data_IF_683646597885
#
_entry.id   IF_683646597885
#
_cell.length_a   1.000
_cell.length_b   1.000
_cell.length_c   1.000
_cell.angle_alpha   90.00
_cell.angle_beta   90.00
_cell.angle_gamma   90.00
#
_symmetry.space_group_name_H-M   'P 1'
#
loop_
_entity.id
_entity.type
_entity.pdbx_description
1 polymer ?
2 polymer ?
3 polymer ?
4 non-polymer ?
5 non-polymer ?
6 water ?
#
loop_
_entity_poly.entity_id
_entity_poly.type
_entity_poly.pdbx_seq_one_letter_code
_entity_poly.pdbx_strand_id
2 'polydeoxyribonucleotide' '(DA)(DG)(DG)(DA)(DC)(DC)(DOC)' ?
3 'polydeoxyribonucleotide' '(DT)(DC)(DT)(3DR)(DG)(DG)(DG)(DT)(DC)(DC)(DT)' ?
#
# COMPACT_ATOMS: atom_id res chain seq x y z
N UNK A 25 -17.71 10.95 19.07
CA UNK A 25 -16.80 9.95 18.42
C UNK A 25 -15.30 10.32 18.55
N UNK A 26 -14.71 10.06 19.74
CA UNK A 26 -13.26 10.33 20.05
C UNK A 26 -12.21 9.18 19.81
N UNK A 27 -12.20 8.14 20.66
CA UNK A 27 -11.26 6.99 20.56
C UNK A 27 -11.61 5.94 19.48
N UNK A 28 -10.62 5.52 18.73
CA UNK A 28 -10.84 4.71 17.58
C UNK A 28 -10.19 3.38 17.76
N UNK A 29 -10.75 2.39 17.07
CA UNK A 29 -10.10 1.09 16.87
C UNK A 29 -9.95 0.88 15.35
N UNK A 30 -8.71 0.85 14.91
CA UNK A 30 -8.34 0.76 13.48
C UNK A 30 -7.60 -0.55 13.25
N UNK A 31 -7.94 -1.28 12.19
CA UNK A 31 -7.08 -2.40 11.76
C UNK A 31 -6.35 -2.04 10.42
N UNK A 32 -5.07 -2.41 10.32
CA UNK A 32 -4.35 -2.32 9.06
C UNK A 32 -4.08 -3.78 8.61
N UNK A 33 -4.53 -4.15 7.41
CA UNK A 33 -4.34 -5.53 6.91
C UNK A 33 -3.29 -5.43 5.83
N UNK A 34 -2.31 -6.33 5.84
CA UNK A 34 -1.17 -6.15 4.98
C UNK A 34 -0.84 -7.57 4.52
N UNK A 35 -1.11 -7.92 3.26
CA UNK A 35 -0.93 -9.35 2.89
C UNK A 35 0.54 -9.75 2.72
N UNK A 36 0.80 -11.03 2.77
CA UNK A 36 2.17 -11.54 2.63
C UNK A 36 2.57 -11.63 1.14
N UNK A 37 3.76 -11.12 0.85
CA UNK A 37 4.47 -11.24 -0.41
C UNK A 37 3.47 -11.29 -1.57
N UNK A 38 2.68 -10.23 -1.67
CA UNK A 38 1.39 -10.32 -2.41
C UNK A 38 1.49 -10.90 -3.81
N UNK A 39 2.38 -10.40 -4.67
CA UNK A 39 2.39 -10.92 -6.10
C UNK A 39 2.87 -12.40 -6.08
N UNK A 40 3.79 -12.66 -5.19
CA UNK A 40 4.28 -14.06 -5.11
C UNK A 40 3.19 -14.98 -4.67
N UNK A 41 2.32 -14.55 -3.73
CA UNK A 41 1.19 -15.42 -3.27
C UNK A 41 0.28 -15.68 -4.42
N UNK A 42 0.00 -14.64 -5.18
CA UNK A 42 -0.90 -14.81 -6.27
C UNK A 42 -0.25 -15.80 -7.28
N UNK A 43 1.05 -15.73 -7.48
CA UNK A 43 1.67 -16.60 -8.50
C UNK A 43 1.68 -18.06 -8.01
N UNK A 44 1.87 -18.27 -6.69
CA UNK A 44 1.92 -19.61 -6.11
C UNK A 44 0.57 -20.30 -6.13
N UNK A 45 -0.48 -19.54 -5.84
CA UNK A 45 -1.85 -20.02 -6.03
C UNK A 45 -2.13 -20.45 -7.46
N UNK A 46 -1.82 -19.60 -8.46
CA UNK A 46 -1.98 -20.00 -9.88
C UNK A 46 -1.23 -21.25 -10.33
N UNK A 47 0.01 -21.39 -9.88
CA UNK A 47 0.87 -22.51 -10.25
C UNK A 47 1.41 -23.21 -8.99
N UNK A 48 0.60 -24.12 -8.42
CA UNK A 48 0.98 -24.90 -7.26
C UNK A 48 2.40 -25.43 -7.28
N UNK A 49 2.93 -25.82 -8.46
CA UNK A 49 4.34 -26.32 -8.56
C UNK A 49 5.39 -25.33 -8.01
N UNK A 50 5.04 -24.04 -7.97
CA UNK A 50 5.91 -23.01 -7.38
C UNK A 50 5.88 -22.97 -5.85
N UNK A 51 4.81 -23.47 -5.24
CA UNK A 51 4.67 -23.52 -3.78
C UNK A 51 5.85 -24.32 -3.17
N UNK A 52 6.25 -23.99 -1.95
CA UNK A 52 7.48 -24.56 -1.32
C UNK A 52 8.74 -24.63 -2.22
N UNK A 53 8.78 -23.82 -3.29
CA UNK A 53 10.02 -23.43 -3.97
C UNK A 53 10.29 -21.93 -3.71
N UNK A 54 11.56 -21.53 -3.61
CA UNK A 54 11.90 -20.12 -3.45
C UNK A 54 11.59 -19.38 -4.75
N UNK A 55 10.78 -18.30 -4.67
CA UNK A 55 10.12 -17.71 -5.84
C UNK A 55 10.21 -16.19 -5.80
N UNK A 56 10.63 -15.63 -6.94
CA UNK A 56 10.79 -14.20 -7.14
C UNK A 56 9.83 -13.83 -8.26
N UNK A 57 9.25 -12.64 -8.20
CA UNK A 57 8.37 -12.13 -9.26
C UNK A 57 9.19 -11.01 -9.90
N UNK A 58 9.37 -11.09 -11.21
CA UNK A 58 10.32 -10.22 -11.87
C UNK A 58 9.59 -9.18 -12.70
N UNK A 59 10.17 -7.98 -12.74
CA UNK A 59 9.67 -6.94 -13.62
C UNK A 59 10.93 -6.33 -14.11
N UNK A 60 11.16 -6.41 -15.42
CA UNK A 60 12.39 -5.93 -16.02
C UNK A 60 13.58 -6.57 -15.30
N UNK A 61 14.47 -5.75 -14.74
CA UNK A 61 15.69 -6.30 -14.15
C UNK A 61 15.51 -6.47 -12.62
N UNK A 62 14.29 -6.28 -12.13
CA UNK A 62 14.06 -6.33 -10.66
C UNK A 62 13.24 -7.51 -10.23
N UNK A 63 13.60 -8.03 -9.08
CA UNK A 63 12.81 -9.01 -8.41
C UNK A 63 11.97 -8.19 -7.43
N UNK A 64 10.72 -7.93 -7.80
CA UNK A 64 9.98 -6.88 -7.07
C UNK A 64 9.56 -7.40 -5.74
N UNK A 65 9.18 -8.67 -5.69
CA UNK A 65 8.94 -9.31 -4.39
C UNK A 65 9.28 -10.78 -4.53
N UNK A 66 9.34 -11.49 -3.40
CA UNK A 66 9.56 -12.93 -3.42
C UNK A 66 8.87 -13.56 -2.20
N UNK A 67 8.55 -14.85 -2.28
CA UNK A 67 7.94 -15.58 -1.15
C UNK A 67 8.93 -15.75 0.04
N UNK A 68 8.43 -16.25 1.16
CA UNK A 68 9.22 -16.23 2.43
C UNK A 68 10.36 -17.26 2.40
N UNK A 69 10.21 -18.30 1.58
CA UNK A 69 11.28 -19.29 1.31
C UNK A 69 12.51 -18.59 0.68
N UNK A 70 12.28 -17.75 -0.34
CA UNK A 70 13.36 -16.97 -0.93
C UNK A 70 13.96 -15.95 0.05
N UNK A 71 13.15 -15.29 0.87
CA UNK A 71 13.68 -14.38 1.89
C UNK A 71 14.61 -15.06 2.91
N UNK A 72 14.36 -16.35 3.21
CA UNK A 72 15.28 -17.15 4.09
C UNK A 72 16.60 -17.42 3.40
N UNK A 73 16.55 -17.52 2.07
CA UNK A 73 17.72 -17.77 1.28
C UNK A 73 18.48 -16.53 0.85
N UNK A 74 18.24 -15.36 1.48
CA UNK A 74 18.91 -14.09 1.07
C UNK A 74 18.13 -13.05 0.23
N UNK A 75 17.22 -13.49 -0.65
CA UNK A 75 16.55 -12.59 -1.61
C UNK A 75 15.80 -11.46 -0.87
N UNK A 76 16.03 -10.22 -1.28
CA UNK A 76 15.31 -9.07 -0.69
C UNK A 76 14.30 -8.48 -1.65
N UNK A 77 13.36 -7.68 -1.14
CA UNK A 77 12.37 -7.01 -1.97
C UNK A 77 13.06 -5.97 -2.82
N UNK A 78 12.65 -5.83 -4.08
CA UNK A 78 13.28 -4.86 -5.01
C UNK A 78 14.81 -5.04 -5.07
N UNK A 79 15.28 -6.27 -5.05
CA UNK A 79 16.69 -6.56 -5.34
C UNK A 79 16.82 -6.88 -6.82
N UNK A 80 17.80 -6.28 -7.50
CA UNK A 80 18.03 -6.61 -8.91
C UNK A 80 18.26 -8.12 -9.12
N UNK A 81 17.90 -8.64 -10.29
CA UNK A 81 17.89 -10.09 -10.61
C UNK A 81 19.25 -10.80 -10.44
N UNK A 82 20.33 -10.11 -10.83
CA UNK A 82 21.67 -10.69 -10.73
C UNK A 82 22.11 -10.94 -9.28
N UNK A 83 22.17 -9.87 -8.48
CA UNK A 83 22.41 -9.98 -7.05
C UNK A 83 21.53 -11.05 -6.42
N UNK A 84 20.31 -11.17 -6.91
CA UNK A 84 19.31 -12.11 -6.38
C UNK A 84 19.61 -13.52 -6.82
N UNK A 85 20.09 -13.68 -8.04
CA UNK A 85 20.33 -15.02 -8.50
C UNK A 85 21.72 -15.57 -8.12
N UNK A 86 22.65 -14.69 -7.73
CA UNK A 86 23.92 -15.15 -7.13
C UNK A 86 23.90 -15.18 -5.61
N UNK A 87 22.85 -14.63 -5.01
CA UNK A 87 22.60 -14.87 -3.59
C UNK A 87 21.86 -16.19 -3.47
N UNK A 88 21.10 -16.53 -4.51
CA UNK A 88 20.28 -17.71 -4.49
C UNK A 88 20.16 -18.22 -5.92
N UNK A 89 21.12 -19.07 -6.36
CA UNK A 89 21.12 -19.63 -7.72
C UNK A 89 19.89 -20.45 -8.13
N UNK A 90 19.23 -21.16 -7.19
CA UNK A 90 18.00 -21.90 -7.53
C UNK A 90 16.68 -21.11 -7.45
N UNK A 91 16.74 -19.83 -7.12
CA UNK A 91 15.53 -18.99 -7.14
C UNK A 91 14.70 -19.16 -8.44
N UNK A 92 13.44 -19.61 -8.36
CA UNK A 92 12.54 -19.58 -9.52
C UNK A 92 11.99 -18.14 -9.76
N UNK A 93 11.99 -17.66 -11.01
CA UNK A 93 11.45 -16.32 -11.32
C UNK A 93 10.24 -16.38 -12.24
N UNK A 94 9.20 -15.58 -11.97
CA UNK A 94 8.08 -15.45 -12.90
C UNK A 94 7.84 -14.01 -13.19
N UNK A 95 7.39 -13.76 -14.41
CA UNK A 95 7.20 -12.40 -14.83
C UNK A 95 5.96 -11.75 -14.27
N UNK A 96 6.12 -10.63 -13.58
CA UNK A 96 4.95 -9.95 -12.97
C UNK A 96 4.69 -8.53 -13.49
N UNK A 97 5.03 -8.32 -14.77
CA UNK A 97 4.88 -7.01 -15.40
C UNK A 97 3.43 -6.66 -15.68
N UNK A 98 2.62 -7.68 -15.99
CA UNK A 98 1.19 -7.56 -16.19
C UNK A 98 0.46 -7.70 -14.85
N UNK A 99 -0.28 -6.65 -14.43
CA UNK A 99 -0.79 -6.59 -13.08
C UNK A 99 -2.18 -7.12 -12.99
N UNK A 100 -2.76 -7.56 -14.13
CA UNK A 100 -4.20 -7.82 -14.19
C UNK A 100 -4.67 -8.69 -13.04
N UNK A 101 -4.01 -9.84 -12.83
CA UNK A 101 -4.47 -10.80 -11.84
C UNK A 101 -4.26 -10.23 -10.41
N UNK A 102 -3.17 -9.50 -10.19
CA UNK A 102 -2.89 -8.94 -8.83
C UNK A 102 -3.97 -7.92 -8.54
N UNK A 103 -4.25 -7.06 -9.51
CA UNK A 103 -5.30 -6.04 -9.34
C UNK A 103 -6.64 -6.68 -9.06
N UNK A 104 -7.03 -7.67 -9.86
CA UNK A 104 -8.28 -8.42 -9.56
C UNK A 104 -8.35 -8.98 -8.14
N UNK A 105 -7.30 -9.67 -7.69
CA UNK A 105 -7.39 -10.24 -6.37
C UNK A 105 -7.43 -9.11 -5.31
N UNK A 106 -6.70 -8.03 -5.57
CA UNK A 106 -6.63 -6.90 -4.65
C UNK A 106 -8.03 -6.31 -4.36
N UNK A 107 -8.88 -6.19 -5.40
CA UNK A 107 -10.24 -5.68 -5.17
C UNK A 107 -11.05 -6.74 -4.48
N UNK A 108 -10.79 -8.03 -4.78
CA UNK A 108 -11.52 -9.07 -3.98
C UNK A 108 -11.27 -8.94 -2.46
N UNK A 109 -10.01 -8.63 -2.11
CA UNK A 109 -9.64 -8.43 -0.68
C UNK A 109 -10.39 -7.25 -0.11
N UNK A 110 -10.37 -6.13 -0.82
CA UNK A 110 -11.06 -4.91 -0.29
C UNK A 110 -12.55 -5.16 -0.11
N UNK A 111 -13.18 -5.78 -1.11
CA UNK A 111 -14.61 -6.07 -0.99
C UNK A 111 -14.95 -6.97 0.15
N UNK A 112 -14.14 -8.00 0.34
CA UNK A 112 -14.39 -8.85 1.49
C UNK A 112 -14.31 -8.01 2.80
N UNK A 113 -13.33 -7.11 2.93
CA UNK A 113 -13.18 -6.33 4.17
C UNK A 113 -14.34 -5.38 4.32
N UNK A 114 -14.86 -4.87 3.20
CA UNK A 114 -15.96 -3.91 3.24
C UNK A 114 -17.27 -4.53 3.77
N UNK A 115 -17.35 -5.85 3.68
CA UNK A 115 -18.48 -6.58 4.15
C UNK A 115 -18.48 -6.58 5.69
N UNK A 116 -17.29 -6.47 6.28
CA UNK A 116 -17.18 -6.37 7.75
C UNK A 116 -17.61 -4.97 8.15
N UNK A 117 -17.00 -3.97 7.54
CA UNK A 117 -17.41 -2.64 7.80
C UNK A 117 -17.11 -1.74 6.56
N UNK A 118 -18.01 -0.83 6.22
CA UNK A 118 -17.89 -0.30 4.89
C UNK A 118 -16.81 0.73 4.63
N UNK A 119 -16.21 1.31 5.65
CA UNK A 119 -15.23 2.36 5.33
C UNK A 119 -13.88 1.72 5.29
N UNK A 120 -13.40 1.40 4.07
CA UNK A 120 -12.13 0.69 3.93
C UNK A 120 -11.28 1.52 3.05
N UNK A 121 -10.09 1.82 3.53
CA UNK A 121 -9.17 2.58 2.72
C UNK A 121 -8.04 1.69 2.16
N UNK A 122 -7.80 1.76 0.87
CA UNK A 122 -6.70 0.98 0.27
C UNK A 122 -5.40 1.73 0.30
N UNK A 123 -4.30 0.99 0.37
CA UNK A 123 -3.02 1.63 0.20
C UNK A 123 -2.15 0.70 -0.59
N UNK A 124 -1.94 1.04 -1.86
CA UNK A 124 -1.38 0.08 -2.79
C UNK A 124 -2.33 -1.09 -2.98
N UNK A 125 -1.80 -2.17 -3.54
CA UNK A 125 -2.62 -3.29 -3.95
C UNK A 125 -2.81 -4.25 -2.83
N UNK A 126 -2.05 -4.14 -1.72
CA UNK A 126 -2.35 -5.12 -0.72
C UNK A 126 -2.41 -4.72 0.73
N UNK A 127 -2.57 -3.43 0.97
CA UNK A 127 -2.86 -2.94 2.31
C UNK A 127 -4.27 -2.31 2.35
N UNK A 128 -5.01 -2.58 3.42
CA UNK A 128 -6.31 -1.93 3.63
C UNK A 128 -6.38 -1.48 5.13
N UNK A 129 -6.93 -0.30 5.40
CA UNK A 129 -7.33 0.12 6.72
C UNK A 129 -8.83 0.02 6.84
N UNK A 130 -9.29 -0.44 7.99
CA UNK A 130 -10.68 -0.44 8.31
C UNK A 130 -10.88 0.22 9.68
N UNK A 131 -11.82 1.16 9.78
CA UNK A 131 -12.16 1.74 11.06
C UNK A 131 -13.15 0.81 11.72
N UNK A 132 -12.73 0.08 12.75
CA UNK A 132 -13.65 -0.85 13.40
C UNK A 132 -14.40 -0.28 14.62
N UNK A 133 -14.31 1.03 14.85
CA UNK A 133 -14.81 1.60 16.12
C UNK A 133 -16.30 1.28 16.36
N UNK A 134 -17.15 1.45 15.34
CA UNK A 134 -18.58 1.17 15.48
C UNK A 134 -18.87 -0.30 15.68
N UNK A 135 -18.14 -1.11 14.96
CA UNK A 135 -18.33 -2.53 15.05
C UNK A 135 -17.95 -3.00 16.47
N UNK A 136 -16.85 -2.51 16.98
CA UNK A 136 -16.39 -2.87 18.34
C UNK A 136 -17.43 -2.46 19.39
N UNK A 137 -17.91 -1.22 19.32
CA UNK A 137 -18.92 -0.74 20.24
C UNK A 137 -20.21 -1.61 20.18
N UNK A 138 -20.69 -1.92 18.98
CA UNK A 138 -21.87 -2.77 18.87
C UNK A 138 -21.60 -4.16 19.52
N UNK A 139 -20.42 -4.78 19.28
CA UNK A 139 -20.16 -6.09 19.92
C UNK A 139 -20.13 -5.95 21.45
N UNK A 140 -19.56 -4.85 21.96
CA UNK A 140 -19.49 -4.61 23.42
C UNK A 140 -20.89 -4.53 24.06
N UNK A 141 -21.77 -3.71 23.50
CA UNK A 141 -23.14 -3.59 23.98
C UNK A 141 -23.84 -4.93 24.01
N UNK A 142 -23.35 -5.89 23.24
CA UNK A 142 -23.98 -7.21 23.20
C UNK A 142 -23.48 -8.23 24.25
N UNK A 143 -22.39 -7.94 24.97
CA UNK A 143 -21.93 -8.82 26.04
C UNK A 143 -22.53 -8.38 27.36
N UNK A 144 -22.76 -9.32 28.28
CA UNK A 144 -23.22 -8.96 29.63
C UNK A 144 -22.03 -8.62 30.54
N UNK A 145 -22.32 -8.01 31.71
CA UNK A 145 -21.28 -7.68 32.71
C UNK A 145 -20.84 -8.98 33.38
N UNK A 146 -20.61 -10.00 32.58
CA UNK A 146 -20.14 -11.28 33.08
C UNK A 146 -19.06 -11.76 32.14
N UNK A 147 -19.41 -11.90 30.86
CA UNK A 147 -18.49 -12.33 29.78
C UNK A 147 -17.46 -11.25 29.33
N UNK A 148 -17.65 -10.03 29.83
CA UNK A 148 -16.74 -8.93 29.65
C UNK A 148 -15.36 -9.23 30.28
N UNK A 149 -15.36 -10.02 31.34
CA UNK A 149 -14.11 -10.48 31.91
C UNK A 149 -13.58 -11.76 31.24
N UNK A 150 -14.37 -12.36 30.33
CA UNK A 150 -13.94 -13.47 29.51
C UNK A 150 -13.25 -13.01 28.17
N UNK A 151 -13.25 -11.70 27.89
CA UNK A 151 -12.63 -11.19 26.65
C UNK A 151 -11.15 -11.56 26.57
N UNK A 152 -10.74 -12.10 25.44
CA UNK A 152 -9.33 -12.50 25.32
C UNK A 152 -8.77 -11.95 24.03
N UNK A 153 -7.46 -11.89 23.97
CA UNK A 153 -6.81 -11.39 22.77
C UNK A 153 -6.75 -12.48 21.69
N UNK A 154 -6.72 -12.06 20.44
CA UNK A 154 -6.36 -12.96 19.38
C UNK A 154 -5.00 -12.58 18.73
N UNK A 155 -4.04 -13.48 18.77
CA UNK A 155 -2.70 -13.21 18.23
C UNK A 155 -1.79 -12.43 19.26
N UNK A 156 -0.74 -11.79 18.79
CA UNK A 156 0.30 -11.16 19.66
C UNK A 156 -0.13 -9.84 20.27
N UNK A 157 0.42 -9.59 21.47
CA UNK A 157 0.24 -8.24 22.09
C UNK A 157 1.59 -7.62 21.95
N UNK A 158 1.64 -6.45 21.30
CA UNK A 158 2.92 -5.75 21.14
C UNK A 158 3.64 -5.58 22.53
N UNK A 159 4.95 -5.87 22.51
CA UNK A 159 5.87 -5.70 23.61
C UNK A 159 5.44 -6.59 24.77
N UNK A 160 4.66 -7.65 24.48
CA UNK A 160 4.19 -8.61 25.48
C UNK A 160 3.50 -7.87 26.63
N UNK A 161 2.80 -6.80 26.31
CA UNK A 161 2.27 -5.95 27.37
C UNK A 161 1.08 -6.62 28.13
N UNK A 162 1.02 -6.52 29.47
CA UNK A 162 -0.12 -7.10 30.22
C UNK A 162 -1.40 -6.42 29.89
N UNK A 163 -2.47 -7.20 29.86
CA UNK A 163 -3.75 -6.67 29.54
C UNK A 163 -4.43 -6.31 30.86
N UNK A 164 -5.16 -5.20 30.89
CA UNK A 164 -5.86 -4.91 32.10
C UNK A 164 -7.30 -4.99 31.68
N UNK A 165 -7.99 -6.04 32.13
CA UNK A 165 -9.39 -6.24 31.73
C UNK A 165 -10.37 -5.21 32.23
N UNK A 166 -9.95 -4.36 33.19
CA UNK A 166 -10.84 -3.27 33.61
C UNK A 166 -10.57 -2.01 32.83
N UNK A 167 -9.63 -2.06 31.89
CA UNK A 167 -9.35 -0.84 31.10
C UNK A 167 -10.22 -0.91 29.84
N UNK A 168 -11.18 -0.01 29.72
CA UNK A 168 -12.07 -0.03 28.54
C UNK A 168 -11.30 0.09 27.19
N UNK A 169 -10.19 0.85 27.15
CA UNK A 169 -9.39 0.94 25.93
C UNK A 169 -8.79 -0.44 25.62
N UNK A 170 -8.31 -1.15 26.64
CA UNK A 170 -7.73 -2.48 26.39
C UNK A 170 -8.87 -3.40 25.84
N UNK A 171 -10.03 -3.34 26.48
CA UNK A 171 -11.11 -4.25 26.09
C UNK A 171 -11.48 -4.00 24.57
N UNK A 172 -11.59 -2.73 24.18
CA UNK A 172 -11.99 -2.39 22.80
C UNK A 172 -10.97 -2.89 21.78
N UNK A 173 -9.68 -2.76 22.11
CA UNK A 173 -8.58 -3.16 21.20
C UNK A 173 -8.57 -4.68 21.11
N UNK A 174 -8.93 -5.37 22.19
CA UNK A 174 -8.95 -6.85 22.13
C UNK A 174 -10.10 -7.34 21.26
N UNK A 175 -11.26 -6.67 21.33
CA UNK A 175 -12.41 -7.01 20.46
C UNK A 175 -11.96 -6.67 19.02
N UNK A 176 -11.32 -5.51 18.84
CA UNK A 176 -10.61 -5.21 17.57
C UNK A 176 -9.70 -6.34 17.09
N UNK A 177 -8.86 -6.96 17.96
CA UNK A 177 -8.03 -8.11 17.57
C UNK A 177 -8.89 -9.33 17.18
N UNK A 178 -9.99 -9.54 17.86
CA UNK A 178 -10.88 -10.66 17.48
C UNK A 178 -11.49 -10.41 16.08
N UNK A 179 -11.96 -9.20 15.82
CA UNK A 179 -12.43 -8.88 14.46
C UNK A 179 -11.37 -9.07 13.40
N UNK A 180 -10.17 -8.59 13.66
CA UNK A 180 -9.05 -8.85 12.77
C UNK A 180 -8.76 -10.29 12.48
N UNK A 181 -8.79 -11.12 13.52
CA UNK A 181 -8.63 -12.61 13.32
C UNK A 181 -9.72 -13.23 12.42
N UNK A 182 -10.97 -12.79 12.62
CA UNK A 182 -12.06 -13.15 11.72
C UNK A 182 -11.81 -12.65 10.25
N UNK A 183 -11.32 -11.43 10.08
CA UNK A 183 -10.97 -10.95 8.74
C UNK A 183 -9.89 -11.84 8.12
N UNK A 184 -8.81 -12.16 8.88
CA UNK A 184 -7.73 -12.93 8.26
C UNK A 184 -8.23 -14.35 7.91
N UNK A 185 -9.11 -14.90 8.78
CA UNK A 185 -9.68 -16.22 8.54
C UNK A 185 -10.56 -16.28 7.29
N UNK A 186 -11.41 -15.27 7.14
CA UNK A 186 -12.27 -15.16 5.96
C UNK A 186 -11.41 -14.98 4.68
N UNK A 187 -10.39 -14.12 4.75
CA UNK A 187 -9.50 -13.97 3.62
C UNK A 187 -8.92 -15.32 3.21
N UNK A 188 -8.51 -16.13 4.19
CA UNK A 188 -7.84 -17.38 3.83
C UNK A 188 -8.91 -18.37 3.30
N UNK A 189 -10.05 -18.46 3.99
CA UNK A 189 -11.13 -19.43 3.64
C UNK A 189 -11.77 -19.08 2.31
N UNK A 190 -11.93 -17.79 2.03
CA UNK A 190 -12.70 -17.38 0.85
C UNK A 190 -11.83 -17.06 -0.34
N UNK A 191 -10.58 -16.62 -0.10
CA UNK A 191 -9.73 -16.17 -1.22
C UNK A 191 -8.43 -16.90 -1.27
N UNK A 192 -8.11 -17.75 -0.28
CA UNK A 192 -6.84 -18.53 -0.27
C UNK A 192 -5.63 -17.69 0.10
N UNK A 193 -5.86 -16.49 0.66
CA UNK A 193 -4.79 -15.57 0.98
C UNK A 193 -4.44 -15.39 2.49
N UNK A 194 -3.15 -15.35 2.80
CA UNK A 194 -2.67 -15.12 4.14
C UNK A 194 -2.16 -13.67 4.26
N UNK A 195 -2.14 -13.10 5.45
CA UNK A 195 -1.66 -11.75 5.58
C UNK A 195 -1.49 -11.46 7.06
N UNK A 196 -0.98 -10.28 7.33
CA UNK A 196 -0.80 -9.79 8.70
C UNK A 196 -1.87 -8.74 8.97
N UNK A 197 -2.18 -8.56 10.24
CA UNK A 197 -2.95 -7.41 10.66
C UNK A 197 -2.34 -6.70 11.87
N UNK A 198 -2.67 -5.42 12.02
CA UNK A 198 -2.25 -4.66 13.20
C UNK A 198 -3.42 -3.90 13.69
N UNK A 199 -3.67 -3.95 15.01
CA UNK A 199 -4.82 -3.24 15.57
C UNK A 199 -4.30 -2.18 16.56
N UNK A 200 -4.77 -0.95 16.41
CA UNK A 200 -4.26 0.16 17.24
C UNK A 200 -5.24 1.29 17.22
N UNK A 201 -4.98 2.40 17.92
CA UNK A 201 -6.00 3.42 18.02
C UNK A 201 -5.96 4.42 16.87
N UNK A 202 -4.99 4.32 15.96
CA UNK A 202 -4.96 5.19 14.77
C UNK A 202 -4.25 4.49 13.60
N UNK A 203 -4.29 5.12 12.42
CA UNK A 203 -3.74 4.46 11.22
C UNK A 203 -2.21 4.34 11.26
N UNK A 204 -1.53 5.38 11.70
CA UNK A 204 -0.07 5.32 11.83
C UNK A 204 0.34 4.11 12.66
N UNK A 205 -0.21 4.02 13.84
CA UNK A 205 0.19 2.93 14.76
C UNK A 205 -0.27 1.50 14.30
N UNK A 206 -1.49 1.39 13.79
CA UNK A 206 -1.97 0.10 13.18
C UNK A 206 -1.01 -0.36 12.07
N UNK A 207 -0.56 0.57 11.24
CA UNK A 207 0.36 0.20 10.14
C UNK A 207 1.79 -0.09 10.66
N UNK A 208 2.27 0.64 11.66
CA UNK A 208 3.55 0.25 12.26
C UNK A 208 3.45 -1.09 12.97
N UNK A 209 2.34 -1.35 13.67
CA UNK A 209 2.31 -2.58 14.48
C UNK A 209 2.03 -3.86 13.65
N UNK A 210 1.42 -3.69 12.46
CA UNK A 210 1.05 -4.90 11.67
C UNK A 210 2.27 -5.64 11.18
N UNK A 211 3.38 -4.94 11.07
CA UNK A 211 4.59 -5.56 10.53
C UNK A 211 5.47 -6.16 11.68
N UNK A 212 5.04 -6.07 12.92
CA UNK A 212 5.92 -6.55 14.03
C UNK A 212 6.14 -8.09 13.98
N UNK A 213 5.09 -8.86 13.69
CA UNK A 213 5.20 -10.31 13.52
C UNK A 213 4.78 -10.71 12.12
N UNK A 214 5.72 -11.22 11.34
CA UNK A 214 5.42 -11.58 9.94
C UNK A 214 6.14 -12.94 9.68
N UNK A 215 5.64 -13.74 8.73
CA UNK A 215 4.40 -13.52 7.87
C UNK A 215 3.17 -14.05 8.59
N UNK A 216 1.98 -13.76 8.05
CA UNK A 216 0.76 -14.40 8.49
C UNK A 216 0.52 -14.40 10.00
N UNK A 217 0.61 -13.23 10.66
CA UNK A 217 0.35 -13.17 12.09
C UNK A 217 -0.26 -11.81 12.39
N UNK A 218 -0.71 -11.56 13.62
CA UNK A 218 -1.29 -10.25 13.91
C UNK A 218 -0.87 -9.80 15.27
N UNK A 219 -0.92 -8.49 15.43
CA UNK A 219 -0.43 -7.92 16.73
C UNK A 219 -1.35 -6.77 17.07
N UNK A 220 -1.59 -6.59 18.36
CA UNK A 220 -2.37 -5.46 18.79
C UNK A 220 -1.51 -4.60 19.66
N UNK A 221 -1.72 -3.30 19.53
CA UNK A 221 -0.97 -2.29 20.28
C UNK A 221 -1.84 -1.69 21.40
N UNK A 222 -1.45 -1.91 22.65
CA UNK A 222 -2.13 -1.22 23.78
C UNK A 222 -1.47 0.16 23.99
N UNK A 223 -2.21 1.15 24.53
CA UNK A 223 -1.68 2.53 24.49
C UNK A 223 -0.34 2.72 25.27
N UNK A 224 -0.09 1.91 26.31
CA UNK A 224 1.10 2.11 27.17
C UNK A 224 2.37 1.73 26.43
N UNK A 225 2.25 1.05 25.27
CA UNK A 225 3.47 0.65 24.51
C UNK A 225 3.70 1.46 23.25
N UNK A 226 2.87 2.49 23.06
CA UNK A 226 3.00 3.40 21.92
C UNK A 226 4.39 4.05 21.79
N UNK A 227 4.91 4.63 22.89
CA UNK A 227 6.30 5.15 22.80
C UNK A 227 7.34 4.04 22.49
N UNK A 228 7.18 2.86 23.04
CA UNK A 228 8.14 1.77 22.74
C UNK A 228 8.12 1.49 21.21
N UNK A 229 6.93 1.42 20.63
CA UNK A 229 6.82 1.11 19.18
C UNK A 229 7.48 2.22 18.36
N UNK A 230 7.15 3.46 18.68
CA UNK A 230 7.69 4.60 17.93
C UNK A 230 9.21 4.65 18.04
N UNK A 231 9.76 4.38 19.22
CA UNK A 231 11.23 4.51 19.44
C UNK A 231 11.87 3.24 18.91
N UNK A 232 11.08 2.18 18.59
CA UNK A 232 11.72 0.96 17.97
C UNK A 232 12.31 1.25 16.55
N UNK A 233 11.83 2.31 15.96
CA UNK A 233 12.26 2.69 14.58
C UNK A 233 13.71 3.25 14.64
N UNK A 234 14.52 3.00 13.61
CA UNK A 234 15.87 3.48 13.65
C UNK A 234 16.13 4.73 12.86
N UNK A 235 15.12 5.23 12.15
CA UNK A 235 15.23 6.53 11.48
C UNK A 235 13.87 7.11 11.10
N UNK A 236 13.80 8.44 10.99
CA UNK A 236 12.52 9.12 10.85
C UNK A 236 11.85 8.80 9.49
N UNK A 237 12.60 8.23 8.54
CA UNK A 237 12.13 7.80 7.19
C UNK A 237 11.23 6.61 7.34
N UNK A 238 11.38 5.89 8.43
CA UNK A 238 10.54 4.76 8.70
C UNK A 238 9.12 5.21 9.09
N UNK A 239 8.90 6.50 9.32
CA UNK A 239 7.57 6.90 9.79
C UNK A 239 6.71 7.06 8.50
N UNK A 240 5.57 6.34 8.41
CA UNK A 240 4.74 6.51 7.24
C UNK A 240 4.27 7.98 7.22
N UNK A 241 4.46 8.63 6.09
CA UNK A 241 4.19 10.06 6.00
C UNK A 241 5.45 10.91 5.78
N UNK A 242 6.61 10.41 6.22
CA UNK A 242 7.88 11.09 5.99
C UNK A 242 8.62 10.40 4.84
N UNK A 243 8.79 11.07 3.71
CA UNK A 243 9.44 10.38 2.57
C UNK A 243 10.93 10.66 2.31
N UNK A 244 11.34 10.41 1.07
CA UNK A 244 12.72 10.69 0.62
C UNK A 244 13.07 12.15 0.82
N UNK A 245 12.27 13.06 0.27
CA UNK A 245 12.65 14.46 0.41
C UNK A 245 12.60 14.97 1.85
N UNK A 246 11.59 14.62 2.61
CA UNK A 246 11.45 15.19 3.95
C UNK A 246 12.58 14.72 4.83
N UNK A 247 12.89 13.42 4.76
CA UNK A 247 14.01 12.82 5.48
C UNK A 247 15.35 13.50 5.19
N UNK A 248 15.55 13.96 3.96
CA UNK A 248 16.78 14.67 3.62
C UNK A 248 16.79 16.06 4.24
N UNK A 249 15.67 16.80 4.11
CA UNK A 249 15.58 18.06 4.84
C UNK A 249 15.89 17.92 6.36
N UNK A 250 15.20 16.99 7.07
CA UNK A 250 15.41 16.79 8.51
C UNK A 250 16.85 16.51 8.82
N UNK A 251 17.47 15.63 8.04
CA UNK A 251 18.88 15.36 8.18
C UNK A 251 19.71 16.66 8.16
N UNK A 252 19.78 17.29 7.01
CA UNK A 252 20.34 18.63 6.91
C UNK A 252 20.18 19.40 8.24
N UNK A 253 19.03 19.27 8.92
CA UNK A 253 18.84 19.97 10.23
C UNK A 253 19.39 19.26 11.48
N UNK A 254 20.20 18.21 11.32
CA UNK A 254 20.63 17.40 12.47
C UNK A 254 19.59 16.43 13.06
N UNK A 255 18.43 16.23 12.38
CA UNK A 255 17.38 15.33 12.91
C UNK A 255 17.51 13.94 12.30
N UNK A 256 17.91 12.97 13.12
CA UNK A 256 18.12 11.60 12.65
C UNK A 256 17.19 10.58 13.31
N UNK A 257 16.99 10.63 14.63
CA UNK A 257 16.15 9.67 15.32
C UNK A 257 14.73 10.18 15.45
N UNK A 258 13.80 9.28 15.81
CA UNK A 258 12.43 9.71 16.15
C UNK A 258 12.47 10.70 17.35
N UNK A 259 13.30 10.42 18.36
CA UNK A 259 13.41 11.33 19.47
C UNK A 259 13.96 12.72 19.08
N UNK A 260 14.94 12.79 18.20
CA UNK A 260 15.37 14.11 17.65
C UNK A 260 14.18 14.89 17.09
N UNK A 261 13.37 14.21 16.29
CA UNK A 261 12.20 14.87 15.74
C UNK A 261 11.23 15.34 16.87
N UNK A 262 10.97 14.48 17.86
CA UNK A 262 10.01 14.77 18.94
C UNK A 262 10.46 15.97 19.76
N UNK A 263 11.77 16.09 20.01
CA UNK A 263 12.29 17.14 20.87
C UNK A 263 12.74 18.39 20.09
N UNK A 264 12.57 18.42 18.78
CA UNK A 264 13.12 19.53 18.00
C UNK A 264 12.19 20.75 18.07
N UNK A 265 12.79 21.95 17.94
CA UNK A 265 12.07 23.21 17.98
C UNK A 265 10.91 23.27 16.97
N UNK A 266 9.67 23.38 17.48
CA UNK A 266 8.52 23.53 16.58
C UNK A 266 8.64 24.79 15.66
N UNK A 267 9.04 25.92 16.23
CA UNK A 267 9.18 27.15 15.43
C UNK A 267 10.12 26.94 14.23
N UNK A 268 11.29 26.34 14.50
CA UNK A 268 12.34 26.18 13.49
C UNK A 268 11.86 25.20 12.43
N UNK A 269 11.23 24.11 12.87
CA UNK A 269 10.61 23.15 11.94
C UNK A 269 9.51 23.77 11.04
N UNK A 270 8.67 24.63 11.64
CA UNK A 270 7.61 25.34 10.89
C UNK A 270 8.16 26.18 9.73
N UNK A 271 9.16 26.99 10.04
CA UNK A 271 9.70 27.94 9.07
C UNK A 271 10.86 27.31 8.29
N UNK A 272 10.72 26.02 7.99
CA UNK A 272 11.70 25.27 7.23
C UNK A 272 11.01 24.26 6.29
N UNK A 273 9.92 23.65 6.77
CA UNK A 273 9.09 22.67 6.04
C UNK A 273 7.68 23.17 5.73
N UNK A 274 7.36 24.39 6.17
CA UNK A 274 6.02 24.94 6.06
C UNK A 274 5.24 24.51 7.27
N UNK A 275 4.20 25.26 7.63
CA UNK A 275 3.41 24.89 8.81
C UNK A 275 2.74 23.52 8.61
N UNK A 276 2.33 23.27 7.36
CA UNK A 276 1.62 22.00 7.10
C UNK A 276 2.46 20.76 7.45
N UNK A 277 3.58 20.62 6.76
CA UNK A 277 4.33 19.38 6.83
C UNK A 277 4.84 19.23 8.28
N UNK A 278 5.26 20.34 8.85
CA UNK A 278 5.96 20.39 10.15
C UNK A 278 5.11 19.98 11.34
N UNK A 279 3.88 20.50 11.41
CA UNK A 279 3.04 20.23 12.56
C UNK A 279 2.56 18.80 12.43
N UNK A 280 2.51 18.30 11.21
CA UNK A 280 1.93 16.99 11.03
C UNK A 280 2.98 15.92 11.34
N UNK A 281 4.19 16.10 10.80
CA UNK A 281 5.28 15.16 11.02
C UNK A 281 5.74 15.10 12.47
N UNK A 282 5.69 16.22 13.16
CA UNK A 282 6.04 16.26 14.55
C UNK A 282 5.01 15.49 15.38
N UNK A 283 3.74 15.61 15.04
CA UNK A 283 2.74 14.79 15.72
C UNK A 283 3.00 13.33 15.45
N UNK A 284 3.32 12.99 14.20
CA UNK A 284 3.55 11.59 13.87
C UNK A 284 4.67 11.09 14.78
N UNK A 285 5.65 11.97 15.10
CA UNK A 285 6.85 11.48 15.84
C UNK A 285 6.48 11.05 17.24
N UNK A 286 5.38 11.58 17.73
CA UNK A 286 4.83 11.13 18.99
C UNK A 286 3.88 9.89 18.90
N UNK A 287 3.67 9.30 17.72
CA UNK A 287 2.57 8.29 17.61
C UNK A 287 1.16 8.85 17.40
N UNK A 288 1.04 10.16 17.16
CA UNK A 288 -0.28 10.86 17.10
C UNK A 288 -0.66 11.07 15.66
N UNK A 289 -1.89 10.72 15.30
CA UNK A 289 -2.32 10.76 13.85
C UNK A 289 -3.81 10.78 13.90
N UNK A 290 -4.43 11.97 13.69
CA UNK A 290 -5.88 12.08 13.65
C UNK A 290 -6.53 11.79 12.24
N UNK A 291 -5.76 11.44 11.24
CA UNK A 291 -6.36 11.30 9.91
C UNK A 291 -7.36 10.12 9.89
N UNK A 292 -8.54 10.36 9.28
CA UNK A 292 -9.66 9.42 9.16
C UNK A 292 -9.30 8.32 8.13
N UNK A 293 -9.90 7.15 8.31
CA UNK A 293 -9.85 6.12 7.31
C UNK A 293 -10.85 6.61 6.26
N UNK A 294 -10.43 6.76 5.02
CA UNK A 294 -11.29 7.28 3.91
C UNK A 294 -11.77 6.12 3.02
N UNK A 295 -13.03 6.10 2.69
CA UNK A 295 -13.56 5.06 1.81
C UNK A 295 -12.92 5.20 0.44
N UNK A 296 -12.10 4.27 0.04
CA UNK A 296 -11.45 4.36 -1.28
C UNK A 296 -12.46 4.20 -2.45
N UNK A 297 -13.39 3.26 -2.33
CA UNK A 297 -14.39 3.02 -3.40
C UNK A 297 -13.67 2.61 -4.70
N UNK A 298 -14.28 2.94 -5.87
CA UNK A 298 -13.63 2.64 -7.14
C UNK A 298 -12.47 3.56 -7.43
N UNK A 299 -11.60 3.13 -8.33
CA UNK A 299 -10.41 3.91 -8.54
C UNK A 299 -10.69 5.25 -9.26
N UNK A 300 -9.79 6.22 -9.06
CA UNK A 300 -9.74 7.52 -9.71
C UNK A 300 -9.02 7.61 -11.03
N UNK A 301 -8.16 6.65 -11.35
CA UNK A 301 -7.41 6.65 -12.59
C UNK A 301 -7.12 5.22 -13.00
N UNK A 302 -6.81 5.00 -14.28
CA UNK A 302 -6.51 3.68 -14.83
C UNK A 302 -5.29 3.90 -15.74
N UNK A 303 -4.14 3.28 -15.45
CA UNK A 303 -3.01 3.44 -16.36
C UNK A 303 -2.24 2.15 -16.67
N UNK A 304 -1.48 2.15 -17.76
CA UNK A 304 -0.52 1.09 -18.07
C UNK A 304 0.73 1.73 -18.60
N UNK A 305 1.83 1.04 -18.38
CA UNK A 305 3.14 1.59 -18.55
C UNK A 305 3.96 0.56 -19.33
N UNK A 306 5.02 1.08 -19.96
CA UNK A 306 6.17 0.25 -20.37
C UNK A 306 7.49 1.00 -20.30
N UNK A 307 8.49 0.24 -19.88
CA UNK A 307 9.81 0.70 -19.61
C UNK A 307 10.71 0.06 -20.66
N UNK A 308 11.71 0.80 -21.09
CA UNK A 308 12.70 0.27 -22.02
C UNK A 308 13.74 1.34 -21.96
N UNK A 309 14.87 1.00 -21.35
CA UNK A 309 15.97 1.97 -21.14
C UNK A 309 16.73 2.13 -22.46
N UNK A 310 16.89 3.39 -22.86
CA UNK A 310 17.26 3.84 -24.21
C UNK A 310 16.17 3.69 -25.31
N UNK A 311 15.47 2.54 -25.34
CA UNK A 311 14.69 2.03 -26.51
C UNK A 311 13.71 2.89 -27.38
N UNK A 312 13.21 4.03 -26.85
CA UNK A 312 12.26 4.81 -27.68
C UNK A 312 12.83 6.02 -28.39
N UNK A 313 13.04 5.87 -29.71
CA UNK A 313 13.65 6.87 -30.62
C UNK A 313 12.96 8.21 -30.78
N UNK A 314 11.63 8.25 -30.53
CA UNK A 314 10.75 9.44 -30.77
C UNK A 314 10.11 9.50 -32.17
N UNK A 315 9.63 8.36 -32.67
CA UNK A 315 8.97 8.22 -33.99
C UNK A 315 8.52 6.76 -34.15
N UNK A 316 9.50 5.87 -34.26
CA UNK A 316 9.26 4.43 -34.39
C UNK A 316 8.63 3.79 -33.11
N UNK A 317 7.87 4.58 -32.36
CA UNK A 317 7.25 4.09 -31.10
C UNK A 317 5.90 4.81 -30.76
N UNK A 318 4.86 4.23 -31.35
CA UNK A 318 3.48 4.71 -31.41
C UNK A 318 2.71 3.40 -31.30
N UNK A 319 3.22 2.38 -31.99
CA UNK A 319 2.73 1.02 -31.87
C UNK A 319 2.64 0.61 -30.39
N UNK A 320 3.56 1.16 -29.59
CA UNK A 320 3.63 0.92 -28.15
C UNK A 320 2.44 1.57 -27.45
N UNK A 321 2.17 2.82 -27.86
CA UNK A 321 1.05 3.63 -27.40
C UNK A 321 -0.29 2.96 -27.81
N UNK A 322 -0.29 2.33 -28.97
CA UNK A 322 -1.42 1.49 -29.40
C UNK A 322 -1.68 0.23 -28.53
N UNK A 323 -0.64 -0.53 -28.15
CA UNK A 323 -0.82 -1.64 -27.17
C UNK A 323 -1.36 -1.16 -25.83
N UNK A 324 -0.71 -0.14 -25.25
CA UNK A 324 -1.16 0.35 -23.94
C UNK A 324 -2.67 0.61 -24.01
N UNK A 325 -3.09 1.33 -25.07
CA UNK A 325 -4.49 1.69 -25.28
C UNK A 325 -5.42 0.48 -25.42
N UNK A 326 -5.07 -0.44 -26.30
CA UNK A 326 -5.92 -1.62 -26.54
C UNK A 326 -6.29 -2.28 -25.21
N UNK A 327 -5.29 -2.46 -24.37
CA UNK A 327 -5.43 -3.11 -23.07
C UNK A 327 -6.20 -2.24 -22.04
N UNK A 328 -5.88 -0.95 -21.96
CA UNK A 328 -6.65 -0.06 -21.10
C UNK A 328 -8.15 -0.01 -21.40
N UNK A 329 -8.50 0.10 -22.70
CA UNK A 329 -9.89 0.18 -23.16
C UNK A 329 -10.82 -0.88 -22.60
N UNK A 330 -10.32 -2.11 -22.61
CA UNK A 330 -10.99 -3.28 -22.00
C UNK A 330 -11.23 -3.13 -20.48
N UNK A 331 -10.30 -2.48 -19.80
CA UNK A 331 -10.42 -2.29 -18.35
C UNK A 331 -11.49 -1.23 -18.05
N UNK A 332 -11.30 -0.05 -18.67
CA UNK A 332 -12.20 1.13 -18.55
C UNK A 332 -13.64 0.82 -18.98
N UNK A 333 -13.79 0.04 -20.06
CA UNK A 333 -15.10 -0.52 -20.40
C UNK A 333 -15.72 -1.27 -19.21
N UNK A 334 -15.24 -2.50 -18.99
CA UNK A 334 -15.58 -3.36 -17.84
C UNK A 334 -15.97 -2.63 -16.54
N UNK A 335 -15.42 -1.43 -16.35
CA UNK A 335 -15.65 -0.69 -15.11
C UNK A 335 -17.12 -0.25 -14.97
N UNK A 336 -17.72 0.23 -16.06
CA UNK A 336 -19.12 0.71 -16.06
C UNK A 336 -19.28 2.22 -16.00
N UNK A 337 -18.24 2.89 -15.54
CA UNK A 337 -18.13 4.35 -15.56
C UNK A 337 -17.17 4.67 -16.73
N UNK A 338 -17.11 5.92 -17.17
CA UNK A 338 -16.18 6.31 -18.25
C UNK A 338 -15.32 7.51 -17.87
N UNK A 339 -14.09 7.56 -18.42
CA UNK A 339 -13.16 8.65 -18.18
C UNK A 339 -13.40 9.83 -19.13
N UNK A 340 -13.15 11.04 -18.65
CA UNK A 340 -13.34 12.27 -19.42
C UNK A 340 -12.02 12.98 -19.64
N UNK A 341 -10.92 12.37 -19.19
CA UNK A 341 -9.60 12.87 -19.53
C UNK A 341 -8.70 11.73 -19.92
N UNK A 342 -7.74 12.02 -20.79
CA UNK A 342 -6.67 11.10 -21.14
C UNK A 342 -5.34 11.83 -21.05
N UNK A 343 -4.31 11.09 -20.66
CA UNK A 343 -3.00 11.70 -20.46
C UNK A 343 -1.94 10.76 -20.99
N UNK A 344 -0.86 11.33 -21.53
CA UNK A 344 0.37 10.64 -22.03
C UNK A 344 1.54 11.04 -21.15
N UNK A 345 2.25 10.03 -20.61
CA UNK A 345 3.38 10.30 -19.73
C UNK A 345 4.61 9.79 -20.47
N UNK A 346 5.72 10.53 -20.34
CA UNK A 346 7.01 10.10 -20.89
C UNK A 346 8.16 10.34 -19.88
N UNK A 347 9.24 9.58 -20.07
CA UNK A 347 10.50 9.80 -19.38
C UNK A 347 11.68 9.89 -20.41
N UNK A 348 12.50 10.94 -20.31
CA UNK A 348 13.69 11.10 -21.16
C UNK A 348 15.00 10.73 -20.39
N UNK A 349 16.15 10.64 -21.07
CA UNK A 349 17.38 10.10 -20.42
C UNK A 349 18.71 10.47 -21.04
N UNK A 350 19.71 10.64 -20.18
CA UNK A 350 21.11 10.88 -20.56
C UNK A 350 22.06 10.61 -19.38
N UNK A 351 21.49 10.67 -18.17
CA UNK A 351 22.14 10.42 -16.88
C UNK A 351 21.00 10.41 -15.86
N UNK A 352 21.27 9.94 -14.64
CA UNK A 352 20.20 9.59 -13.67
C UNK A 352 19.97 10.53 -12.44
N UNK A 353 20.08 11.85 -12.63
CA UNK A 353 19.87 12.84 -11.54
C UNK A 353 18.40 12.91 -11.00
N UNK A 354 18.17 12.28 -9.84
CA UNK A 354 16.91 12.38 -9.03
C UNK A 354 15.52 12.11 -9.70
N UNK A 355 14.77 13.17 -10.06
CA UNK A 355 13.42 12.97 -10.65
C UNK A 355 13.05 13.84 -11.87
N UNK A 356 12.00 13.44 -12.59
CA UNK A 356 11.52 14.14 -13.78
C UNK A 356 10.93 13.27 -14.89
N UNK A 357 9.61 13.10 -14.85
CA UNK A 357 8.85 12.53 -15.96
C UNK A 357 8.10 13.70 -16.64
N UNK A 358 7.40 13.44 -17.74
CA UNK A 358 6.64 14.50 -18.44
C UNK A 358 5.27 14.09 -18.94
N UNK A 359 4.30 14.97 -18.71
CA UNK A 359 2.90 14.71 -19.06
C UNK A 359 2.24 15.86 -19.86
N UNK A 360 1.48 15.49 -20.90
CA UNK A 360 0.43 16.34 -21.46
C UNK A 360 -0.92 15.63 -21.39
N UNK A 361 -1.92 16.37 -20.89
CA UNK A 361 -3.29 15.86 -20.91
C UNK A 361 -4.24 16.82 -21.61
N UNK A 362 -5.34 16.25 -22.12
CA UNK A 362 -6.47 17.01 -22.66
C UNK A 362 -7.79 16.21 -22.46
N UNK A 363 -8.97 16.91 -22.42
CA UNK A 363 -10.23 16.16 -22.33
C UNK A 363 -10.41 15.25 -23.53
N UNK A 364 -11.31 14.31 -23.37
CA UNK A 364 -11.65 13.32 -24.35
C UNK A 364 -12.93 13.80 -25.02
N UNK A 365 -12.96 13.88 -26.37
CA UNK A 365 -14.22 14.33 -27.00
C UNK A 365 -15.40 13.43 -26.56
N UNK A 366 -16.58 14.03 -26.29
CA UNK A 366 -17.70 13.25 -25.74
C UNK A 366 -18.42 12.28 -26.73
N UNK A 367 -18.27 12.56 -28.03
CA UNK A 367 -18.61 11.60 -29.09
C UNK A 367 -17.84 10.28 -28.85
N UNK A 368 -16.52 10.41 -28.68
CA UNK A 368 -15.62 9.26 -28.55
C UNK A 368 -15.74 8.50 -27.23
N UNK A 369 -16.18 9.20 -26.17
CA UNK A 369 -16.45 8.54 -24.90
C UNK A 369 -17.36 7.34 -25.13
N UNK A 370 -18.50 7.58 -25.76
CA UNK A 370 -19.42 6.51 -26.07
C UNK A 370 -19.00 5.68 -27.27
N UNK A 379 -13.66 2.73 -31.27
CA UNK A 379 -13.18 3.63 -30.21
C UNK A 379 -11.68 3.83 -30.34
N UNK A 380 -11.03 2.78 -30.85
CA UNK A 380 -9.58 2.73 -30.96
C UNK A 380 -9.00 3.90 -31.73
N UNK A 381 -9.19 3.87 -33.06
CA UNK A 381 -8.52 4.80 -33.96
C UNK A 381 -8.66 6.28 -33.52
N UNK A 382 -9.86 6.70 -33.05
CA UNK A 382 -9.87 8.12 -32.68
C UNK A 382 -9.01 8.43 -31.45
N UNK A 383 -8.96 7.47 -30.52
CA UNK A 383 -8.09 7.59 -29.33
C UNK A 383 -6.59 7.55 -29.67
N UNK A 384 -6.22 6.64 -30.57
CA UNK A 384 -4.84 6.53 -31.10
C UNK A 384 -4.47 7.92 -31.59
N UNK A 385 -5.41 8.49 -32.35
CA UNK A 385 -5.27 9.80 -32.90
C UNK A 385 -5.07 10.93 -31.90
N UNK A 386 -5.94 11.03 -30.87
CA UNK A 386 -5.76 12.06 -29.85
C UNK A 386 -4.37 11.95 -29.21
N UNK A 387 -4.00 10.71 -28.82
CA UNK A 387 -2.69 10.42 -28.23
C UNK A 387 -1.49 10.79 -29.14
N UNK A 388 -1.52 10.37 -30.40
CA UNK A 388 -0.40 10.76 -31.25
C UNK A 388 -0.17 12.28 -31.38
N UNK A 389 -1.16 13.10 -30.98
CA UNK A 389 -1.01 14.54 -31.03
C UNK A 389 -0.42 15.10 -29.73
N UNK A 390 -0.86 14.54 -28.60
CA UNK A 390 -0.31 14.88 -27.29
C UNK A 390 1.19 14.45 -27.18
N UNK A 391 1.49 13.31 -27.88
CA UNK A 391 2.87 12.90 -28.17
C UNK A 391 3.65 14.02 -28.86
N UNK A 392 3.12 14.49 -29.98
CA UNK A 392 3.86 15.46 -30.84
C UNK A 392 4.03 16.77 -30.10
N UNK A 393 3.14 17.03 -29.15
CA UNK A 393 3.29 18.21 -28.32
C UNK A 393 4.51 18.19 -27.41
N UNK A 394 5.11 17.00 -27.21
CA UNK A 394 6.09 16.80 -26.13
C UNK A 394 7.53 16.81 -26.58
N UNK A 404 12.63 6.06 -22.97
CA UNK A 404 12.35 4.93 -22.07
C UNK A 404 10.88 4.61 -21.77
N UNK A 405 10.19 5.53 -21.10
CA UNK A 405 8.86 5.23 -20.60
C UNK A 405 7.78 5.80 -21.50
N UNK A 406 6.82 4.94 -21.84
CA UNK A 406 5.52 5.37 -22.29
C UNK A 406 4.41 4.81 -21.38
N UNK A 407 3.66 5.70 -20.73
CA UNK A 407 2.35 5.31 -20.17
C UNK A 407 1.15 6.17 -20.61
N UNK A 408 0.01 5.51 -20.74
CA UNK A 408 -1.26 6.18 -20.91
C UNK A 408 -2.05 6.08 -19.59
N UNK A 409 -2.74 7.15 -19.23
CA UNK A 409 -3.59 7.20 -18.05
C UNK A 409 -4.92 7.79 -18.42
N UNK A 410 -5.99 7.03 -18.18
CA UNK A 410 -7.35 7.58 -18.16
C UNK A 410 -7.70 8.09 -16.77
N UNK A 411 -8.26 9.29 -16.65
CA UNK A 411 -8.82 9.78 -15.36
C UNK A 411 -10.08 10.64 -15.50
N UNK A 412 -10.46 11.30 -14.39
CA UNK A 412 -11.62 12.21 -14.37
C UNK A 412 -12.82 11.35 -14.80
N UNK A 413 -13.03 10.26 -14.06
CA UNK A 413 -14.12 9.31 -14.25
C UNK A 413 -15.44 9.89 -13.70
N UNK A 414 -16.54 9.49 -14.33
CA UNK A 414 -17.87 10.01 -14.02
C UNK A 414 -18.91 8.94 -14.36
X LIG D 1 5.41 -8.21 2.61
X LIG D 1 4.25 -7.28 2.80
X LIG D 1 6.72 -7.71 3.24
X LIG D 1 5.12 -9.65 2.85
X LIG D 1 5.82 -8.00 1.01
X LIG D 1 4.85 -7.52 -0.23
X LIG D 1 5.38 -8.25 -1.42
X LIG D 1 3.38 -7.79 -0.03
X LIG D 1 5.30 -6.00 -0.28
X LIG D 1 4.31 -4.69 -0.10
X LIG D 1 3.19 -5.21 0.85
X LIG D 1 5.38 -3.75 0.25
X LIG D 1 3.72 -4.36 -1.57
X LIG D 1 2.59 -5.17 -2.13
X LIG D 1 2.91 -5.52 -3.62
X LIG D 1 3.21 -4.32 -4.38
X LIG D 1 4.18 -6.42 -3.75
X LIG D 1 3.90 -7.89 -3.74
X LIG D 1 4.90 -5.87 -4.97
X LIG D 1 4.27 -4.48 -5.29
X LIG D 1 5.18 -3.35 -5.05
X LIG D 1 5.43 -2.81 -3.82
X LIG D 1 6.38 -1.81 -3.90
X LIG D 1 6.75 -1.71 -5.18
X LIG D 1 7.73 -0.92 -5.94
X LIG D 1 8.44 -0.02 -5.40
X LIG D 1 7.81 -1.14 -7.26
X LIG D 1 7.13 -2.07 -7.91
X LIG D 1 7.37 -2.16 -9.23
X LIG D 1 6.23 -2.88 -7.29
X LIG D 1 5.99 -2.75 -5.94
X LIG E 1 2.13 -6.75 1.70
X LIG F 1 3.27 -3.32 2.97
#
# INVERSE_FOLDING_TARGET
MELADVGAAASSQGVHDQVLPTPNASSRVIVHVDLDCFYAQVEMISNPELKDKPLGVQQKYLVVTCNYEARKLGVKKLMNVRDAKEKCPQLVLVNGEDLTRYREMSYKVTELLEEFSPVVERLGFDENFVDLTEMVEKRLQQLQSDELSAVTVSGHVYNNQSINLLDVLHIRLLVGSQIAAEMREAMYNQLGLTGCAGVASNKLLAKLVSGVFKPNQQTVLLPESCQHLIHSLNHIKEIPGIGYKTAKCLEALGINSVRDLQTFSPKILEKELGISVAQRIQKLSFGEDNSPVILSGPPQSFSEEDSFKKCSSEVEAKNKIEELLASLLNRVCQDGRKPHTVRLIIRRYSSEKHYGRESRQCPIPSHVIQKLGTGNYDVMTPMVDILMKLFRNMVNVKMPFHLTLLSVCFCNLKALNTAK
DGT PG O1G O2G O3G O3B PB O1B O2B O3A PA O1A O2A O5' C5' C4' O4' C3' O3' C2' C1' N9 C8 N7 C5 C6 O6 N1 C2 N2 N3 C4
MG MG
MG MG
#
